data_IF_442908654798
#
_entry.id   IF_442908654798
#
_cell.length_a   1.000
_cell.length_b   1.000
_cell.length_c   1.000
_cell.angle_alpha   90.00
_cell.angle_beta   90.00
_cell.angle_gamma   90.00
#
_symmetry.space_group_name_H-M   'P 1'
#
loop_
_entity.id
_entity.type
_entity.pdbx_description
1 polymer ?
#
# COMPACT_ATOMS: atom_id res chain seq x y z
N UNK A 1 70.25 -56.23 13.81
CA UNK A 1 69.19 -55.56 14.75
C UNK A 1 68.44 -54.58 14.05
N UNK A 2 67.48 -54.18 13.76
CA UNK A 2 67.30 -53.55 12.67
C UNK A 2 65.53 -52.01 13.55
N UNK A 3 65.82 -50.93 13.26
CA UNK A 3 64.50 -50.40 13.48
C UNK A 3 65.28 -48.69 13.82
N UNK A 4 65.97 -47.98 12.99
CA UNK A 4 65.64 -46.70 12.59
C UNK A 4 65.79 -46.01 11.38
N UNK A 5 64.75 -46.45 11.00
CA UNK A 5 64.12 -45.79 9.54
C UNK A 5 62.54 -45.39 9.55
N UNK A 6 62.27 -45.35 10.32
CA UNK A 6 60.63 -45.45 10.69
C UNK A 6 60.04 -44.10 11.67
N UNK A 7 61.01 -43.17 11.95
CA UNK A 7 60.87 -41.85 12.41
C UNK A 7 60.20 -40.64 11.53
N UNK A 8 60.98 -40.61 10.70
CA UNK A 8 61.00 -39.94 9.92
C UNK A 8 60.29 -39.19 8.45
N UNK A 9 59.42 -40.59 8.12
CA UNK A 9 57.90 -40.39 7.72
C UNK A 9 56.86 -39.79 7.77
N UNK A 10 56.98 -39.70 9.49
CA UNK A 10 55.63 -39.36 9.95
C UNK A 10 55.66 -37.77 9.71
N UNK A 11 56.41 -36.77 9.30
CA UNK A 11 56.38 -35.47 9.74
C UNK A 11 56.40 -34.54 8.63
N UNK A 12 56.41 -35.57 7.42
CA UNK A 12 56.10 -34.98 6.48
C UNK A 12 54.91 -34.97 5.31
N UNK A 13 54.01 -35.92 6.00
CA UNK A 13 52.51 -35.98 6.37
C UNK A 13 51.40 -34.81 6.44
N UNK A 14 52.13 -34.70 7.42
CA UNK A 14 51.36 -33.13 8.59
C UNK A 14 51.04 -31.68 8.04
N UNK A 15 52.02 -31.54 6.77
CA UNK A 15 52.03 -29.92 6.36
C UNK A 15 51.24 -29.81 4.96
N UNK A 16 50.61 -31.27 4.43
CA UNK A 16 50.28 -31.23 3.17
C UNK A 16 48.71 -30.81 3.59
N UNK A 17 48.30 -30.90 4.37
CA UNK A 17 46.60 -31.00 4.56
C UNK A 17 46.19 -29.39 5.02
N UNK A 18 46.98 -28.45 5.23
CA UNK A 18 46.85 -27.12 5.86
C UNK A 18 46.54 -26.11 4.90
N UNK A 19 46.21 -26.32 4.08
CA UNK A 19 45.51 -25.00 2.56
C UNK A 19 44.75 -24.75 2.27
N UNK A 20 43.61 -24.48 3.05
CA UNK A 20 42.43 -24.34 2.84
C UNK A 20 42.44 -22.57 2.37
N UNK A 21 42.25 -22.66 0.76
CA UNK A 21 41.84 -21.03 0.58
C UNK A 21 40.40 -20.56 0.61
N UNK A 22 40.70 -20.09 2.14
CA UNK A 22 39.56 -19.38 2.69
C UNK A 22 39.25 -18.40 2.08
N UNK A 23 38.18 -18.44 0.93
CA UNK A 23 37.66 -17.79 -0.40
C UNK A 23 37.12 -16.47 0.88
N UNK A 24 37.02 -15.17 0.61
CA UNK A 24 36.37 -14.53 1.52
C UNK A 24 34.98 -14.45 1.24
N UNK A 25 34.05 -14.46 2.57
CA UNK A 25 32.62 -14.09 1.75
C UNK A 25 32.41 -13.22 1.03
N UNK A 26 31.56 -13.24 0.38
CA UNK A 26 31.36 -12.29 -1.11
C UNK A 26 30.48 -11.53 -0.43
N UNK A 27 30.44 -10.26 0.21
CA UNK A 27 29.23 -9.30 0.94
C UNK A 27 27.67 -9.31 0.17
N UNK A 28 26.97 -9.69 1.11
CA UNK A 28 25.55 -9.60 0.69
C UNK A 28 24.96 -8.46 0.23
N UNK A 29 24.67 -8.44 -1.13
CA UNK A 29 24.02 -7.36 -1.67
C UNK A 29 22.60 -7.02 -1.31
N UNK A 30 22.26 -6.17 -0.90
CA UNK A 30 20.72 -5.83 -1.04
C UNK A 30 20.03 -5.89 -2.17
N UNK A 31 18.98 -6.68 -1.61
CA UNK A 31 17.77 -7.06 -3.11
C UNK A 31 17.22 -6.11 -2.92
N UNK A 32 16.63 -5.52 -3.72
CA UNK A 32 15.65 -4.36 -3.46
C UNK A 32 14.37 -5.10 -4.26
N UNK A 33 13.34 -5.25 -3.01
CA UNK A 33 12.16 -6.43 -2.76
C UNK A 33 10.93 -5.37 -2.37
N UNK A 34 10.39 -5.26 -3.58
CA UNK A 34 9.31 -4.28 -3.73
C UNK A 34 7.70 -5.22 -2.70
N UNK A 35 8.07 -4.86 -1.85
CA UNK A 35 6.76 -5.47 -1.15
C UNK A 35 5.18 -4.37 -1.05
N UNK A 36 5.03 -4.90 -1.94
CA UNK A 36 3.03 -5.07 -1.60
C UNK A 36 2.34 -4.59 0.05
N UNK A 37 2.15 -2.97 -0.17
CA UNK A 37 1.86 -2.76 1.20
C UNK A 37 0.57 -2.73 1.16
N UNK A 38 -0.39 -3.52 1.51
CA UNK A 38 -1.74 -3.74 1.54
C UNK A 38 -2.55 -2.00 2.09
N UNK A 39 -2.63 -1.06 1.31
CA UNK A 39 -3.52 0.02 1.24
C UNK A 39 -5.09 -0.10 2.10
N UNK A 40 -5.29 -0.06 3.26
CA UNK A 40 -6.71 -0.35 3.65
C UNK A 40 -8.26 0.88 3.05
N UNK A 41 -8.55 0.04 2.02
CA UNK A 41 -9.48 1.05 1.44
C UNK A 41 -10.83 1.04 2.46
N UNK A 42 -10.77 1.84 3.11
CA UNK A 42 -12.30 2.00 3.65
C UNK A 42 -13.56 2.03 3.58
N UNK A 43 -13.60 2.58 2.15
CA UNK A 43 -15.08 2.32 1.45
C UNK A 43 -14.83 2.36 -0.36
N UNK A 44 -15.09 1.21 -0.98
CA UNK A 44 -16.04 1.10 -1.97
C UNK A 44 -16.30 2.18 -2.42
N UNK A 45 -15.87 3.76 -2.74
CA UNK A 45 -17.04 4.67 -3.01
C UNK A 45 -17.94 4.37 -4.68
N UNK A 46 -18.69 4.02 -4.26
CA UNK A 46 -19.76 3.77 -5.77
C UNK A 46 -19.55 5.04 -6.05
N UNK A 47 -18.99 5.70 -7.89
CA UNK A 47 -19.33 6.78 -8.18
C UNK A 47 -21.28 7.60 -8.46
N UNK A 48 -21.30 8.11 -8.23
CA UNK A 48 -22.90 8.61 -7.78
C UNK A 48 -23.35 8.87 -9.60
N UNK A 49 -24.44 8.49 -10.29
CA UNK A 49 -24.59 9.06 -11.36
C UNK A 49 -24.59 10.36 -11.84
N UNK A 50 -23.80 10.68 -13.12
CA UNK A 50 -24.07 12.07 -13.39
C UNK A 50 -25.42 12.49 -14.04
N UNK A 51 -25.98 13.80 -13.00
CA UNK A 51 -27.02 14.07 -13.33
C UNK A 51 -27.29 14.90 -14.53
N UNK A 52 -28.45 14.31 -15.23
CA UNK A 52 -29.34 15.00 -16.02
C UNK A 52 -29.54 16.28 -16.40
N UNK A 53 -28.52 17.49 -16.96
CA UNK A 53 -29.20 19.37 -16.98
C UNK A 53 -29.55 19.83 -17.80
N UNK A 54 -30.97 20.40 -17.50
CA UNK A 54 -31.78 21.26 -18.35
C UNK A 54 -31.02 21.41 -19.35
N UNK A 55 -29.69 22.63 -19.07
CA UNK A 55 -29.30 23.25 -20.35
C UNK A 55 -28.70 22.46 -21.51
N UNK A 56 -28.70 21.16 -21.13
CA UNK A 56 -28.21 20.54 -22.12
C UNK A 56 -29.16 19.92 -23.08
N UNK A 57 -30.47 20.72 -22.74
CA UNK A 57 -31.23 20.15 -23.51
C UNK A 57 -32.07 21.94 -24.24
N UNK A 58 -31.33 22.41 -24.55
CA UNK A 58 -31.48 23.55 -24.87
C UNK A 58 -31.16 23.90 -26.75
N UNK A 59 -31.92 24.42 -27.07
CA UNK A 59 -31.52 24.61 -28.58
C UNK A 59 -31.51 25.92 -29.07
N UNK A 60 -30.99 26.49 -30.13
CA UNK A 60 -30.89 27.82 -30.70
C UNK A 60 -32.15 28.44 -30.46
N UNK A 61 -33.18 27.80 -30.53
CA UNK A 61 -34.43 28.54 -30.48
C UNK A 61 -34.97 28.78 -29.52
N UNK A 62 -34.55 28.31 -28.13
CA UNK A 62 -34.77 28.20 -27.64
C UNK A 62 -35.26 30.29 -26.81
N UNK A 63 -36.37 30.28 -26.25
CA UNK A 63 -36.27 32.10 -25.71
C UNK A 63 -35.59 32.37 -24.42
N UNK A 64 -35.28 33.33 -24.17
CA UNK A 64 -34.14 34.20 -23.28
C UNK A 64 -34.62 33.35 -21.95
N UNK A 65 -36.14 33.52 -21.45
CA UNK A 65 -36.52 32.93 -20.32
C UNK A 65 -36.77 31.54 -20.06
N UNK A 66 -36.04 30.26 -21.29
CA UNK A 66 -36.46 29.41 -20.78
C UNK A 66 -34.82 29.09 -20.62
N UNK A 67 -33.63 29.73 -21.14
CA UNK A 67 -32.37 29.84 -20.90
C UNK A 67 -31.88 29.70 -19.31
N UNK A 68 -32.32 30.75 -18.80
CA UNK A 68 -32.39 31.47 -17.50
C UNK A 68 -33.27 30.11 -16.50
N UNK A 69 -33.91 29.24 -16.95
CA UNK A 69 -35.23 28.35 -15.69
C UNK A 69 -34.15 27.29 -16.43
N UNK A 70 -34.06 26.93 -17.17
CA UNK A 70 -32.65 26.04 -17.52
C UNK A 70 -31.86 25.84 -16.61
N UNK A 71 -30.83 27.08 -16.49
CA UNK A 71 -29.57 27.47 -16.05
C UNK A 71 -30.00 27.34 -14.17
N UNK A 72 -31.13 27.56 -14.04
CA UNK A 72 -31.75 27.71 -12.66
C UNK A 72 -31.40 26.69 -12.00
N UNK A 73 -32.19 25.81 -12.50
CA UNK A 73 -32.91 24.73 -12.46
C UNK A 73 -31.15 23.41 -12.29
N UNK A 74 -30.20 23.54 -13.54
CA UNK A 74 -29.04 22.52 -13.43
C UNK A 74 -28.30 23.33 -12.33
N UNK A 75 -28.58 24.61 -11.97
CA UNK A 75 -27.95 25.07 -10.26
C UNK A 75 -28.18 24.12 -9.27
N UNK A 76 -29.45 23.74 -9.37
CA UNK A 76 -30.13 23.63 -7.56
C UNK A 76 -30.03 22.16 -7.90
N UNK A 77 -29.80 21.15 -8.95
CA UNK A 77 -29.68 20.00 -9.02
C UNK A 77 -28.32 19.97 -8.83
N UNK A 78 -27.24 20.05 -9.61
CA UNK A 78 -26.15 20.35 -9.53
C UNK A 78 -25.81 20.80 -7.56
N UNK A 79 -26.21 21.63 -6.98
CA UNK A 79 -26.50 21.39 -5.38
C UNK A 79 -26.73 20.23 -4.44
N UNK A 80 -27.85 19.95 -5.49
CA UNK A 80 -28.12 18.58 -4.34
C UNK A 80 -26.64 17.30 -4.69
N UNK A 81 -26.45 17.60 -6.41
CA UNK A 81 -25.98 15.88 -6.13
C UNK A 81 -24.10 16.52 -5.47
N UNK A 82 -23.66 17.61 -5.14
CA UNK A 82 -22.47 18.42 -4.33
C UNK A 82 -23.05 17.75 -2.59
N UNK A 83 -24.05 17.85 -2.64
CA UNK A 83 -24.78 17.66 -1.10
C UNK A 83 -24.51 15.80 -0.59
N UNK A 84 -25.27 15.31 -1.33
CA UNK A 84 -24.95 13.68 -1.74
C UNK A 84 -23.34 13.21 -1.85
N UNK A 85 -22.93 13.48 -2.58
CA UNK A 85 -20.82 13.51 -2.54
C UNK A 85 -20.50 13.97 -1.67
N UNK A 86 -21.36 14.74 -0.50
CA UNK A 86 -20.29 15.05 0.79
C UNK A 86 -20.64 14.04 1.91
N UNK A 87 -21.93 14.00 1.49
CA UNK A 87 -22.44 12.85 2.52
C UNK A 87 -21.66 11.52 2.58
N UNK A 88 -21.40 10.95 1.31
CA UNK A 88 -20.83 10.07 1.03
C UNK A 88 -19.23 9.97 1.40
N UNK A 89 -18.70 11.00 0.98
CA UNK A 89 -17.21 10.85 1.68
C UNK A 89 -17.21 11.28 3.55
N UNK A 90 -18.05 11.66 3.78
CA UNK A 90 -18.06 11.67 5.30
C UNK A 90 -18.13 10.87 6.04
N UNK A 91 -19.47 9.74 5.43
CA UNK A 91 -19.47 8.48 5.92
C UNK A 91 -17.73 7.54 5.87
N UNK A 92 -16.87 8.02 4.59
CA UNK A 92 -15.77 6.81 4.45
C UNK A 92 -14.80 7.82 5.39
N UNK A 93 -14.64 8.59 6.43
CA UNK A 93 -13.63 9.08 7.58
C UNK A 93 -12.95 7.46 8.35
N UNK A 94 -11.74 7.87 8.28
CA UNK A 94 -11.00 6.71 8.85
C UNK A 94 -11.61 7.09 10.51
N UNK A 95 -11.60 5.34 11.09
CA UNK A 95 -12.12 5.21 12.40
C UNK A 95 -10.60 5.87 13.62
N UNK A 96 -11.44 6.96 14.03
CA UNK A 96 -10.32 7.96 15.16
C UNK A 96 -9.28 6.74 15.50
N UNK A 97 -7.78 7.00 15.49
CA UNK A 97 -6.55 6.06 16.31
C UNK A 97 -7.11 5.39 17.68
N UNK A 98 -7.71 6.31 18.33
CA UNK A 98 -8.29 5.87 19.56
C UNK A 98 -8.39 4.61 19.92
N UNK A 99 -9.00 3.72 19.24
CA UNK A 99 -10.07 2.57 18.89
C UNK A 99 -9.43 1.20 19.31
N UNK A 100 -8.13 1.66 18.54
CA UNK A 100 -6.89 0.65 18.27
C UNK A 100 -5.68 0.55 19.97
N UNK A 101 -5.47 1.45 20.47
CA UNK A 101 -4.70 1.51 21.48
C UNK A 101 -5.35 0.99 22.96
N UNK A 102 -6.86 0.84 22.97
CA UNK A 102 -7.40 0.01 23.77
C UNK A 102 -7.91 -1.40 23.67
N UNK A 103 -8.06 -1.83 22.51
CA UNK A 103 -7.82 -3.15 22.23
C UNK A 103 -6.65 -3.87 22.59
N UNK A 104 -5.61 -3.34 22.25
CA UNK A 104 -4.02 -3.81 22.72
C UNK A 104 -3.95 -3.77 24.00
N UNK A 105 -3.89 -3.26 24.88
CA UNK A 105 -3.95 -2.64 26.34
C UNK A 105 -4.71 -3.70 27.29
N UNK A 106 -6.20 -3.52 26.56
CA UNK A 106 -7.05 -4.49 27.15
C UNK A 106 -6.52 -5.96 27.32
N UNK A 107 -5.94 -6.40 26.15
CA UNK A 107 -5.10 -7.83 25.72
C UNK A 107 -4.38 -7.65 26.90
N UNK A 108 -3.01 -7.04 27.32
CA UNK A 108 -2.03 -7.26 27.76
C UNK A 108 -2.24 -7.44 29.33
N UNK A 109 -3.35 -6.97 30.06
CA UNK A 109 -4.15 -6.72 31.33
C UNK A 109 -4.63 -8.27 31.78
N UNK A 110 -4.80 -8.73 30.80
CA UNK A 110 -5.90 -10.06 30.97
C UNK A 110 -4.61 -11.33 30.75
N UNK A 111 -3.38 -11.05 31.08
CA UNK A 111 -2.46 -12.18 31.40
C UNK A 111 -1.67 -12.17 32.26
#
# INVERSE_FOLDING_TARGET
MVTAAKAFAAIAIISAVGGCAARPPMAPRPVMVKVPVPVPVYCPLSLPDKPRLPISELTPSSTPADTIRAYASAVAILKGAVRQRDQMITGCAAPAANSANNANTAKIAAK
#
